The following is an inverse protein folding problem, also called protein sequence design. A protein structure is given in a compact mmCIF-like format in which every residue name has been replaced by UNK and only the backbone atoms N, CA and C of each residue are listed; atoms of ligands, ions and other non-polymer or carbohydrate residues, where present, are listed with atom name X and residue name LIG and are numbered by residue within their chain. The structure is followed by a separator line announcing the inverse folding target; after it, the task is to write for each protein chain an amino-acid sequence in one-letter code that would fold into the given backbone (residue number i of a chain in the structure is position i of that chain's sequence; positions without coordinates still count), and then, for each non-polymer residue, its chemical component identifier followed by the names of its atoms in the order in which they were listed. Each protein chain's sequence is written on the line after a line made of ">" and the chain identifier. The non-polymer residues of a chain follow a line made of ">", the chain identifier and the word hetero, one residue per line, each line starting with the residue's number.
data_IF_576005985739
#
_entry.id   IF_576005985739
#
_cell.length_a   1.000
_cell.length_b   1.000
_cell.length_c   1.000
_cell.angle_alpha   90.00
_cell.angle_beta   90.00
_cell.angle_gamma   90.00
#
_symmetry.space_group_name_H-M   'P 1'
#
loop_
_entity.id
_entity.type
_entity.pdbx_description
1 polymer ?
#
# COMPACT_ATOMS: atom_id res chain seq x y z
N UNK A 1 -38.37 0.89 -22.79
CA UNK A 1 -39.29 0.45 -21.01
C UNK A 1 -38.66 0.42 -19.79
N UNK A 2 -39.12 1.27 -18.99
CA UNK A 2 -39.09 0.68 -17.82
C UNK A 2 -39.54 -0.18 -17.34
N UNK A 3 -38.46 -1.35 -17.53
CA UNK A 3 -38.95 -2.84 -16.65
C UNK A 3 -37.96 -2.96 -15.55
N UNK A 4 -39.14 -3.85 -14.57
CA UNK A 4 -38.02 -4.09 -13.14
C UNK A 4 -36.96 -5.25 -13.15
N UNK A 5 -37.40 -6.12 -14.26
CA UNK A 5 -36.33 -7.23 -14.39
C UNK A 5 -35.02 -6.74 -15.48
N UNK A 6 -34.65 -5.75 -15.66
CA UNK A 6 -33.97 -5.30 -16.46
C UNK A 6 -33.06 -3.75 -15.60
N UNK A 7 -33.76 -3.82 -14.59
CA UNK A 7 -33.30 -2.72 -13.49
C UNK A 7 -32.10 -2.79 -12.92
N UNK A 8 -31.33 -4.35 -12.88
CA UNK A 8 -30.27 -4.34 -12.50
C UNK A 8 -30.32 -4.46 -10.72
N UNK A 9 -28.92 -4.39 -10.10
CA UNK A 9 -29.09 -4.80 -8.07
C UNK A 9 -28.29 -3.13 -7.63
N UNK A 10 -29.02 -2.92 -6.77
CA UNK A 10 -28.16 -1.69 -6.15
C UNK A 10 -28.31 -2.11 -4.82
N UNK A 11 -27.48 -1.48 -3.99
CA UNK A 11 -27.59 -1.15 -2.89
C UNK A 11 -28.05 0.40 -2.11
N UNK A 12 -28.91 -0.03 -1.35
CA UNK A 12 -29.82 1.33 -0.37
C UNK A 12 -29.33 1.06 1.15
N UNK A 13 -28.91 1.73 1.94
CA UNK A 13 -28.96 2.19 3.47
C UNK A 13 -28.33 0.33 4.06
N UNK A 14 -27.51 0.21 3.14
CA UNK A 14 -26.95 -1.22 3.57
C UNK A 14 -27.90 -2.70 2.94
N UNK A 15 -28.88 -2.53 2.23
CA UNK A 15 -29.86 -3.41 1.49
C UNK A 15 -29.23 -3.56 -0.03
N UNK A 16 -29.51 -5.18 -0.31
CA UNK A 16 -29.10 -4.73 -1.47
C UNK A 16 -30.71 -5.15 -2.53
N UNK A 17 -31.22 -4.39 -3.08
CA UNK A 17 -32.61 -4.42 -4.08
C UNK A 17 -32.88 -3.85 -4.90
N UNK A 18 -33.65 -3.96 -5.90
CA UNK A 18 -33.35 -4.01 -7.73
C UNK A 18 -33.27 -2.23 -7.66
N UNK A 19 -32.91 -2.20 -8.60
CA UNK A 19 -32.67 -0.72 -9.59
C UNK A 19 -33.56 0.12 -8.64
N UNK A 20 -34.51 -0.02 -9.60
CA UNK A 20 -35.72 0.63 -8.94
C UNK A 20 -36.20 0.75 -8.06
N UNK A 21 -36.40 -0.03 -6.91
CA UNK A 21 -36.57 -0.11 -5.73
C UNK A 21 -35.82 0.84 -4.65
N UNK A 22 -34.38 0.75 -5.32
CA UNK A 22 -33.68 1.65 -5.09
C UNK A 22 -33.78 3.24 -5.28
N UNK A 23 -33.60 3.63 -6.16
CA UNK A 23 -34.02 4.96 -6.90
C UNK A 23 -35.14 5.50 -6.28
N UNK A 24 -36.15 4.40 -6.42
CA UNK A 24 -37.91 4.98 -5.68
C UNK A 24 -37.59 5.25 -4.34
N UNK A 25 -36.93 4.54 -3.55
CA UNK A 25 -36.47 4.63 -2.06
C UNK A 25 -35.74 5.57 -1.94
N UNK A 26 -34.94 6.33 -2.70
CA UNK A 26 -34.14 7.26 -2.75
C UNK A 26 -34.64 8.62 -3.34
N UNK A 27 -36.24 8.24 -3.36
CA UNK A 27 -36.89 9.93 -4.68
C UNK A 27 -36.13 10.11 -5.53
N UNK A 28 -35.51 9.48 -6.52
CA UNK A 28 -34.64 9.64 -8.06
C UNK A 28 -34.90 9.32 -8.91
N UNK A 29 -35.68 9.84 -9.71
CA UNK A 29 -36.70 9.47 -11.22
C UNK A 29 -35.52 8.61 -11.76
N UNK A 30 -36.02 7.78 -12.18
CA UNK A 30 -35.04 6.74 -13.84
C UNK A 30 -35.09 7.61 -14.69
N UNK A 31 -34.30 7.45 -15.69
CA UNK A 31 -33.87 7.65 -17.02
C UNK A 31 -34.55 6.76 -18.09
N UNK A 32 -34.94 7.38 -19.31
CA UNK A 32 -35.54 6.23 -20.50
C UNK A 32 -34.42 6.56 -21.39
N UNK A 33 -33.21 5.81 -21.41
CA UNK A 33 -32.13 5.77 -22.13
C UNK A 33 -32.47 5.76 -23.54
N UNK A 34 -32.00 7.05 -24.24
CA UNK A 34 -31.81 7.18 -26.17
C UNK A 34 -31.07 6.35 -26.43
N UNK A 35 -30.63 6.96 -28.06
CA UNK A 35 -29.52 6.56 -28.99
C UNK A 35 -28.63 7.07 -28.15
N UNK A 36 -27.51 6.03 -28.56
CA UNK A 36 -26.06 6.12 -28.31
C UNK A 36 -25.79 6.27 -26.44
N UNK A 37 -27.27 6.75 -25.52
CA UNK A 37 -26.84 6.75 -23.95
C UNK A 37 -26.02 5.83 -23.52
N UNK A 38 -27.35 4.19 -23.65
CA UNK A 38 -26.41 3.24 -23.09
C UNK A 38 -24.98 2.54 -23.47
N UNK A 39 -24.80 2.61 -24.73
CA UNK A 39 -23.39 2.81 -24.82
C UNK A 39 -22.69 3.71 -24.18
N UNK A 40 -22.41 5.21 -24.43
CA UNK A 40 -21.82 6.10 -23.62
C UNK A 40 -21.57 5.40 -21.82
N UNK A 41 -23.15 5.80 -21.41
CA UNK A 41 -22.35 4.72 -20.04
C UNK A 41 -21.59 3.61 -19.53
N UNK A 42 -21.32 2.79 -20.61
CA UNK A 42 -20.54 1.48 -20.83
C UNK A 42 -19.08 1.39 -21.43
N UNK A 43 -18.75 2.55 -22.17
CA UNK A 43 -17.47 2.05 -23.41
C UNK A 43 -16.97 2.87 -22.91
N UNK A 44 -15.56 2.27 -21.96
CA UNK A 44 -14.68 3.47 -21.90
C UNK A 44 -13.91 2.11 -20.46
N UNK A 45 -12.78 2.89 -20.25
CA UNK A 45 -11.78 2.28 -19.55
C UNK A 45 -12.11 2.72 -17.66
N UNK A 46 -13.70 3.36 -17.42
CA UNK A 46 -14.20 4.13 -16.11
C UNK A 46 -13.38 3.65 -15.12
N UNK A 47 -14.31 2.30 -15.12
CA UNK A 47 -14.10 1.26 -13.63
C UNK A 47 -12.38 0.99 -13.36
N UNK A 48 -11.98 0.83 -14.63
CA UNK A 48 -10.68 0.38 -14.06
C UNK A 48 -9.40 1.86 -14.33
N UNK A 49 -9.94 2.71 -14.36
CA UNK A 49 -9.29 4.27 -13.78
C UNK A 49 -10.06 4.57 -12.88
N UNK A 50 -10.88 4.47 -12.00
CA UNK A 50 -11.93 4.50 -10.90
C UNK A 50 -10.94 3.24 -9.78
N UNK A 51 -10.64 2.40 -10.11
CA UNK A 51 -9.90 1.50 -9.50
C UNK A 51 -8.41 1.91 -9.20
N UNK A 52 -7.66 2.74 -10.51
CA UNK A 52 -6.28 3.59 -10.12
C UNK A 52 -6.03 4.38 -9.62
N UNK A 53 -7.41 5.33 -9.53
CA UNK A 53 -7.43 6.41 -8.25
C UNK A 53 -7.12 6.00 -7.53
N UNK A 54 -8.26 4.97 -6.71
CA UNK A 54 -7.60 4.17 -5.45
C UNK A 54 -6.92 4.13 -5.04
N UNK A 55 -6.27 3.01 -5.80
CA UNK A 55 -4.93 2.03 -5.49
C UNK A 55 -3.66 3.18 -5.52
N UNK A 56 -3.77 4.37 -6.23
CA UNK A 56 -3.00 5.74 -5.81
C UNK A 56 -2.77 6.43 -4.91
N UNK A 57 -3.85 6.70 -4.06
CA UNK A 57 -4.09 7.39 -3.28
C UNK A 57 -4.17 6.84 -1.90
N UNK A 58 -4.43 4.91 -2.06
CA UNK A 58 -3.71 4.05 -0.89
C UNK A 58 -2.06 4.36 -1.04
N UNK A 59 -1.69 3.85 -2.03
CA UNK A 59 -0.45 3.70 -2.00
C UNK A 59 0.94 4.94 -1.87
N UNK A 60 0.18 6.23 -2.27
CA UNK A 60 0.71 6.99 -1.42
C UNK A 60 1.15 7.00 -0.27
N UNK A 61 -0.07 6.96 0.96
CA UNK A 61 -0.34 7.07 1.79
C UNK A 61 0.78 5.50 2.42
N UNK A 62 0.37 4.27 2.09
CA UNK A 62 0.94 2.86 2.29
C UNK A 62 2.84 3.61 2.42
N UNK A 63 3.06 4.14 1.15
CA UNK A 63 5.09 4.63 1.31
C UNK A 63 5.33 5.56 2.48
N UNK A 64 4.00 6.69 3.03
CA UNK A 64 4.60 7.27 3.92
C UNK A 64 4.65 6.63 5.20
N UNK A 65 3.67 5.58 5.20
CA UNK A 65 3.53 4.56 6.15
C UNK A 65 4.86 3.50 6.49
N UNK A 66 5.38 3.43 5.23
CA UNK A 66 6.47 2.41 4.95
C UNK A 66 7.70 3.22 5.57
N UNK A 67 8.21 4.40 5.33
CA UNK A 67 9.39 5.37 5.70
C UNK A 67 9.29 4.80 7.38
N UNK A 68 8.05 5.29 8.34
CA UNK A 68 7.29 5.49 9.48
C UNK A 68 8.15 4.21 9.98
N UNK A 69 7.44 3.04 9.25
CA UNK A 69 7.54 1.71 9.95
C UNK A 69 9.29 1.30 9.78
N UNK A 70 9.82 1.66 8.70
CA UNK A 70 11.09 1.24 7.88
C UNK A 70 11.91 2.32 9.45
N UNK A 71 12.05 3.31 9.86
CA UNK A 71 12.24 4.00 11.14
C UNK A 71 12.21 3.29 12.27
N UNK A 72 11.01 3.14 12.55
CA UNK A 72 10.95 2.29 13.89
C UNK A 72 11.41 0.91 13.95
N UNK A 73 11.74 0.69 12.83
CA UNK A 73 12.50 -0.82 12.34
C UNK A 73 13.98 -0.53 12.75
N UNK A 74 14.54 0.72 12.01
CA UNK A 74 15.93 0.54 12.20
C UNK A 74 16.25 1.21 13.63
N UNK A 75 15.37 1.95 14.18
CA UNK A 75 16.11 2.49 15.85
C UNK A 75 15.79 0.48 16.70
N UNK A 76 14.33 0.06 16.12
CA UNK A 76 14.69 -1.41 17.34
C UNK A 76 16.14 -1.74 17.12
N UNK A 77 16.34 -2.30 15.57
CA UNK A 77 17.52 -2.66 15.58
C UNK A 77 19.12 -2.03 15.69
N UNK A 78 18.84 -0.84 16.42
CA UNK A 78 20.45 -0.20 16.60
C UNK A 78 21.12 0.24 15.02
N UNK A 79 20.12 0.38 14.05
CA UNK A 79 20.58 0.58 12.75
C UNK A 79 21.72 1.24 12.47
N UNK A 80 22.37 1.11 11.48
CA UNK A 80 23.51 2.29 10.81
C UNK A 80 22.78 3.20 9.96
N UNK A 81 23.20 4.67 10.71
CA UNK A 81 22.92 5.73 9.54
C UNK A 81 23.50 6.03 8.17
N UNK A 82 24.79 5.71 8.41
CA UNK A 82 25.77 5.92 7.12
C UNK A 82 24.81 5.71 5.85
N UNK A 83 23.47 4.38 6.14
CA UNK A 83 23.25 4.07 4.63
C UNK A 83 21.75 4.88 3.90
N UNK A 84 21.50 5.99 4.75
CA UNK A 84 21.21 7.11 4.70
C UNK A 84 21.56 8.54 4.27
N UNK A 85 23.20 9.04 4.29
CA UNK A 85 23.79 9.78 3.35
C UNK A 85 23.36 10.39 2.48
N UNK A 86 22.78 11.28 2.83
CA UNK A 86 22.24 12.86 1.40
C UNK A 86 23.22 12.65 0.32
N UNK A 87 24.41 12.57 0.11
CA UNK A 87 25.19 12.34 -0.88
C UNK A 87 25.77 11.34 -1.38
N UNK A 88 25.11 9.98 -0.67
CA UNK A 88 24.82 8.71 -1.16
C UNK A 88 24.20 8.79 -2.01
N UNK A 89 22.78 9.23 -1.75
CA UNK A 89 21.42 9.31 -2.85
C UNK A 89 21.69 10.36 -3.60
N UNK A 90 22.38 11.58 -3.48
CA UNK A 90 22.29 13.01 -4.23
C UNK A 90 23.46 11.95 -5.53
N UNK A 91 24.68 11.20 -5.54
CA UNK A 91 25.73 10.75 -5.95
C UNK A 91 24.81 9.65 -7.52
N UNK A 92 23.58 9.06 -7.06
CA UNK A 92 22.53 8.15 -7.85
C UNK A 92 21.65 8.91 -8.63
N UNK A 93 21.47 9.67 -8.16
CA UNK A 93 20.47 10.60 -8.94
C UNK A 93 18.72 9.97 -8.91
N UNK A 94 18.29 9.60 -7.88
CA UNK A 94 17.23 8.93 -8.35
C UNK A 94 16.79 9.99 -7.23
N UNK A 95 15.28 10.33 -7.71
CA UNK A 95 14.31 11.54 -6.59
C UNK A 95 13.75 10.72 -5.19
N UNK A 96 13.01 9.84 -6.17
CA UNK A 96 12.51 8.64 -4.99
C UNK A 96 13.26 8.37 -3.90
N UNK A 97 14.66 7.97 -4.54
CA UNK A 97 15.50 7.54 -3.32
C UNK A 97 16.28 8.19 -2.40
N UNK A 98 16.11 9.47 -2.43
CA UNK A 98 16.66 10.35 -1.97
C UNK A 98 16.00 11.51 -0.77
N UNK A 99 14.12 10.85 -1.78
CA UNK A 99 13.28 11.56 -0.36
C UNK A 99 13.49 10.64 0.29
N UNK A 100 13.04 9.42 0.55
CA UNK A 100 13.05 8.36 1.22
C UNK A 100 14.50 8.59 2.05
N UNK A 101 15.28 8.50 1.75
CA UNK A 101 16.18 8.62 2.97
C UNK A 101 16.17 9.51 3.60
N UNK A 102 15.77 10.85 3.03
CA UNK A 102 15.57 11.73 3.85
C UNK A 102 14.59 11.99 5.01
N UNK A 103 13.31 11.26 4.33
CA UNK A 103 12.53 11.05 5.47
C UNK A 103 13.28 10.31 6.38
N UNK A 104 13.31 9.45 6.70
CA UNK A 104 14.07 8.40 7.69
C UNK A 104 14.73 8.97 8.38
N UNK A 105 15.59 10.12 7.96
CA UNK A 105 16.82 11.10 8.50
C UNK A 105 16.23 12.12 9.55
N UNK A 106 14.87 12.69 8.65
CA UNK A 106 14.40 13.85 9.49
C UNK A 106 13.61 12.54 10.87
N UNK A 107 12.69 11.22 10.71
CA UNK A 107 12.09 10.53 11.81
C UNK A 107 13.07 10.32 12.54
N UNK A 108 14.07 9.21 12.33
CA UNK A 108 14.87 9.26 13.30
C UNK A 108 16.07 10.62 14.29
N UNK A 109 15.94 11.80 13.86
CA UNK A 109 16.25 12.67 14.32
C UNK A 109 16.60 12.70 15.43
N UNK A 110 17.39 12.78 16.55
CA UNK A 110 17.63 12.90 17.76
C UNK A 110 17.45 11.49 18.35
N UNK A 111 17.53 10.23 18.12
CA UNK A 111 17.59 9.30 18.32
C UNK A 111 18.99 8.81 18.80
N UNK A 112 19.07 7.76 20.12
CA UNK A 112 20.57 7.54 20.65
C UNK A 112 20.51 5.92 20.76
N UNK A 113 19.54 5.79 19.94
CA UNK A 113 19.27 4.22 19.29
C UNK A 113 20.14 3.86 18.37
N UNK A 114 19.82 4.71 16.81
CA UNK A 114 20.49 4.44 15.87
C UNK A 114 22.56 4.55 16.36
N UNK A 115 22.83 3.82 15.13
CA UNK A 115 24.34 3.65 15.15
C UNK A 115 24.98 3.12 17.00
N UNK A 116 23.77 2.88 17.66
CA UNK A 116 24.45 2.37 19.31
C UNK A 116 25.10 0.73 18.80
N UNK A 117 24.64 -0.13 18.14
CA UNK A 117 25.53 -1.75 17.72
C UNK A 117 26.90 -1.42 17.65
N UNK A 118 27.55 0.02 16.74
CA UNK A 118 28.56 0.39 16.24
C UNK A 118 28.94 -0.17 14.83
N UNK A 119 27.76 -0.70 13.78
CA UNK A 119 28.29 -1.76 12.73
C UNK A 119 28.18 -0.81 12.00
N UNK A 120 29.45 -1.43 10.62
CA UNK A 120 29.21 -0.28 9.74
C UNK A 120 28.27 -0.42 8.67
N UNK A 121 27.57 -1.62 8.87
CA UNK A 121 26.33 -2.05 7.49
C UNK A 121 25.42 -2.86 8.40
N UNK A 122 24.17 -2.72 8.14
CA UNK A 122 22.91 -3.47 8.02
C UNK A 122 22.73 -4.67 6.86
N UNK A 123 22.05 -5.11 7.35
CA UNK A 123 21.44 -6.26 6.28
C UNK A 123 20.42 -4.92 4.79
N UNK A 124 20.02 -5.96 3.89
CA UNK A 124 19.87 -5.06 2.77
C UNK A 124 18.01 -4.40 2.92
N UNK A 125 17.60 -5.01 3.82
CA UNK A 125 16.19 -5.12 4.20
C UNK A 125 15.96 -3.52 4.70
N UNK A 126 17.22 -3.34 5.46
CA UNK A 126 17.18 -1.83 6.11
C UNK A 126 17.96 -0.96 5.73
N UNK A 127 19.20 -1.57 4.92
CA UNK A 127 20.04 -0.26 3.99
C UNK A 127 19.82 -0.06 3.08
N UNK A 128 19.06 -1.57 1.92
CA UNK A 128 18.22 -0.98 0.75
C UNK A 128 16.81 -0.30 0.46
N UNK A 129 16.75 0.21 1.82
CA UNK A 129 14.97 0.57 2.00
C UNK A 129 14.96 1.98 1.30
N UNK A 130 15.94 2.82 0.68
CA UNK A 130 15.81 4.09 0.23
C UNK A 130 15.50 3.48 -1.15
N UNK A 131 16.10 2.92 -1.85
CA UNK A 131 16.24 2.36 -2.76
C UNK A 131 15.24 1.72 -4.00
N UNK A 132 14.24 0.92 -2.44
CA UNK A 132 13.25 0.13 -2.83
C UNK A 132 11.81 1.10 -3.00
N UNK A 133 11.79 1.66 -1.31
CA UNK A 133 10.80 2.56 -1.50
C UNK A 133 10.52 3.69 -2.17
N UNK A 134 11.59 4.26 -2.94
CA UNK A 134 12.47 5.09 -3.85
C UNK A 134 11.79 4.84 -5.32
N UNK A 135 11.99 3.47 -5.90
CA UNK A 135 11.67 3.00 -7.33
C UNK A 135 10.03 2.86 -7.07
N UNK A 136 8.96 2.93 -5.85
CA UNK A 136 7.85 2.58 -5.60
C UNK A 136 7.33 3.96 -5.67
N UNK A 137 8.33 5.42 -4.84
CA UNK A 137 7.81 6.44 -5.63
C UNK A 137 7.38 7.26 -6.79
N UNK A 138 8.60 6.31 -7.66
CA UNK A 138 8.76 6.86 -9.00
C UNK A 138 7.67 6.26 -9.70
N UNK A 139 7.78 5.30 -9.28
CA UNK A 139 6.52 3.93 -10.45
C UNK A 139 4.98 4.66 -9.87
N UNK A 140 4.67 4.97 -8.81
CA UNK A 140 3.76 6.16 -8.32
C UNK A 140 3.28 7.16 -8.77
N UNK A 141 4.39 7.69 -9.22
CA UNK A 141 4.23 9.73 -9.63
C UNK A 141 3.93 9.07 -11.31
N UNK A 142 4.77 8.12 -11.55
CA UNK A 142 4.10 7.92 -13.43
C UNK A 142 2.88 7.42 -13.82
N UNK A 143 2.69 6.64 -12.23
CA UNK A 143 1.03 6.22 -12.95
C UNK A 143 -0.07 7.11 -12.33
N UNK A 144 0.28 8.02 -11.89
CA UNK A 144 -0.67 8.97 -11.20
C UNK A 144 -0.59 9.83 -12.41
N UNK A 145 0.22 10.53 -13.01
CA UNK A 145 0.11 11.14 -14.41
C UNK A 145 -0.78 10.19 -15.33
N UNK A 146 -0.71 9.34 -15.42
CA UNK A 146 -1.54 8.01 -16.55
C UNK A 146 -3.24 8.30 -16.32
N UNK A 147 -3.18 7.59 -15.20
CA UNK A 147 -4.75 7.78 -14.30
C UNK A 147 -5.15 9.59 -14.23
N UNK A 148 -3.99 10.47 -13.95
CA UNK A 148 -4.62 11.67 -14.08
C UNK A 148 -5.22 12.27 -15.27
N UNK A 149 -4.29 11.71 -16.51
CA UNK A 149 -4.89 11.95 -18.26
C UNK A 149 -6.42 11.41 -18.14
N UNK A 150 -6.53 9.85 -17.72
CA UNK A 150 -7.43 9.16 -17.72
C UNK A 150 -8.87 9.63 -17.49
N UNK A 151 -8.69 9.88 -16.27
CA UNK A 151 -9.86 10.13 -15.35
C UNK A 151 -10.72 11.95 -16.15
N UNK A 152 -9.51 12.47 -17.05
CA UNK A 152 -10.27 13.69 -17.47
C UNK A 152 -10.38 13.89 -19.06
N UNK A 153 -10.08 11.90 -19.39
CA UNK A 153 -10.40 12.15 -20.97
C UNK A 153 -11.66 11.39 -21.21
N UNK A 154 -12.05 11.98 -22.61
CA UNK A 154 -12.80 11.23 -23.04
C UNK A 154 -13.22 9.58 -23.72
N UNK A 155 -13.42 9.35 -22.87
CA UNK A 155 -12.99 7.40 -23.04
C UNK A 155 -14.41 6.88 -23.46
N UNK A 156 -14.38 6.99 -24.97
CA UNK A 156 -15.93 6.33 -25.82
C UNK A 156 -15.58 6.38 -27.00
N UNK A 157 -16.78 5.42 -27.59
CA UNK A 157 -16.62 5.56 -29.13
C UNK A 157 -18.07 5.40 -29.51
N UNK A 158 -18.56 6.30 -30.53
CA UNK A 158 -17.88 7.10 -31.56
C UNK A 158 -17.59 8.46 -30.70
N UNK A 159 -16.70 9.36 -31.22
CA UNK A 159 -17.03 10.47 -30.19
C UNK A 159 -17.52 11.44 -31.15
N UNK A 160 -18.46 12.78 -30.60
CA UNK A 160 -18.72 13.37 -31.23
C UNK A 160 -18.00 14.81 -31.32
N UNK A 161 -17.39 15.64 -32.49
CA UNK A 161 -17.03 17.21 -32.33
C UNK A 161 -18.10 17.48 -32.58
N UNK A 162 -19.35 17.28 -33.26
CA UNK A 162 -21.07 18.50 -33.38
C UNK A 162 -22.14 17.62 -33.61
N UNK A 163 -22.56 18.50 -34.15
CA UNK A 163 -23.82 17.49 -34.38
C UNK A 163 -24.30 16.36 -35.16
N UNK A 164 -23.50 16.87 -36.36
CA UNK A 164 -23.27 16.04 -37.54
C UNK A 164 -21.55 15.27 -37.84
N UNK A 165 -20.67 15.46 -36.60
CA UNK A 165 -19.48 14.79 -36.63
C UNK A 165 -19.62 14.03 -35.48
N UNK A 166 -19.34 13.04 -36.19
CA UNK A 166 -18.93 11.81 -35.21
C UNK A 166 -17.80 10.66 -35.56
N UNK A 167 -16.69 10.70 -35.00
CA UNK A 167 -15.50 9.67 -35.15
C UNK A 167 -15.29 9.05 -34.52
N UNK A 168 -15.25 7.86 -35.13
CA UNK A 168 -15.29 6.51 -35.06
C UNK A 168 -13.10 6.03 -34.15
N UNK A 169 -13.31 5.60 -33.11
CA UNK A 169 -11.66 5.51 -32.36
C UNK A 169 -11.77 4.88 -31.70
N UNK A 170 -10.44 4.60 -30.60
CA UNK A 170 -10.10 3.68 -30.24
C UNK A 170 -9.83 3.83 -27.82
N UNK A 171 -10.56 5.20 -27.89
CA UNK A 171 -10.43 5.89 -27.08
C UNK A 171 -11.15 5.36 -25.93
N UNK A 172 -11.76 4.19 -25.97
CA UNK A 172 -12.52 3.21 -24.79
C UNK A 172 -10.98 2.52 -24.95
N UNK A 173 -10.27 1.75 -25.06
CA UNK A 173 -9.10 0.68 -25.27
C UNK A 173 -7.98 1.30 -23.49
N UNK A 174 -8.63 0.55 -22.44
CA UNK A 174 -7.61 1.00 -21.31
C UNK A 174 -6.17 0.56 -21.42
N UNK A 175 -5.41 0.16 -22.39
CA UNK A 175 -3.87 0.07 -22.27
C UNK A 175 -3.39 0.63 -21.44
N UNK A 176 -3.08 2.10 -21.22
CA UNK A 176 -2.32 2.89 -20.81
C UNK A 176 -2.46 2.93 -19.20
N UNK A 177 -4.15 2.82 -18.63
CA UNK A 177 -4.61 2.15 -17.24
C UNK A 177 -4.28 0.61 -16.51
N UNK A 178 -3.99 -0.49 -17.67
CA UNK A 178 -3.40 -1.59 -17.34
C UNK A 178 -2.26 -1.78 -17.64
N UNK A 179 -1.41 -1.10 -18.19
CA UNK A 179 0.39 -0.81 -17.67
C UNK A 179 0.70 -0.54 -16.67
N UNK A 180 0.17 0.63 -16.53
CA UNK A 180 0.68 1.25 -15.26
C UNK A 180 0.25 0.90 -14.35
N UNK A 181 -1.01 0.09 -14.32
CA UNK A 181 -1.15 -0.81 -12.94
C UNK A 181 -0.84 -1.84 -12.36
N UNK A 182 -0.30 -2.30 -13.73
CA UNK A 182 0.77 -3.79 -13.67
C UNK A 182 2.42 -2.74 -13.06
N UNK A 183 2.71 -2.20 -13.36
CA UNK A 183 3.64 -1.53 -12.80
C UNK A 183 3.42 -1.30 -10.56
N UNK A 184 2.12 -0.25 -11.14
CA UNK A 184 2.22 -0.44 -9.50
C UNK A 184 2.15 -1.47 -8.18
N UNK A 185 1.95 -2.28 -8.82
CA UNK A 185 1.24 -3.94 -8.56
C UNK A 185 2.57 -4.19 -7.87
N UNK A 186 3.41 -4.64 -9.02
CA UNK A 186 4.96 -4.72 -9.28
C UNK A 186 6.11 -4.19 -7.92
N UNK A 187 5.56 -2.67 -7.77
CA UNK A 187 6.20 -1.91 -6.65
C UNK A 187 5.89 -2.06 -5.84
N UNK A 188 4.59 -1.87 -5.58
CA UNK A 188 4.03 -2.49 -3.96
C UNK A 188 3.91 -3.82 -3.81
N UNK A 189 4.43 -4.83 -4.10
CA UNK A 189 4.75 -6.06 -4.06
C UNK A 189 6.18 -6.16 -3.11
N UNK A 190 7.27 -5.17 -4.27
CA UNK A 190 8.54 -5.21 -3.56
C UNK A 190 8.52 -4.49 -1.91
N UNK A 191 7.42 -3.90 -1.72
CA UNK A 191 7.26 -3.02 -0.77
C UNK A 191 7.04 -3.76 0.75
N UNK A 192 6.33 -4.61 0.28
CA UNK A 192 5.72 -5.15 0.93
C UNK A 192 6.56 -6.69 1.67
N UNK A 193 7.47 -7.14 0.60
CA UNK A 193 8.58 -7.83 0.55
C UNK A 193 9.46 -7.48 1.47
N UNK A 194 10.06 -6.13 1.08
CA UNK A 194 10.98 -5.86 1.82
C UNK A 194 10.84 -5.03 3.45
N UNK A 195 9.33 -5.03 3.97
CA UNK A 195 8.79 -5.05 5.27
C UNK A 195 8.70 -6.14 5.70
N UNK A 196 8.34 -7.54 5.24
CA UNK A 196 8.32 -8.32 5.61
C UNK A 196 9.87 -9.05 6.05
N UNK A 197 10.78 -8.79 5.38
CA UNK A 197 12.35 -8.90 5.50
C UNK A 197 12.48 -8.53 6.64
N UNK A 198 11.95 -7.00 7.16
CA UNK A 198 12.16 -6.20 8.56
C UNK A 198 11.95 -7.07 9.48
N UNK A 199 10.00 -7.51 9.27
CA UNK A 199 9.79 -8.12 10.55
C UNK A 199 10.44 -9.50 10.88
N UNK A 200 11.11 -10.30 9.51
CA UNK A 200 11.57 -11.36 10.19
C UNK A 200 13.01 -10.79 11.04
N UNK A 201 13.70 -10.33 10.48
CA UNK A 201 15.04 -9.65 10.98
C UNK A 201 14.45 -9.17 12.39
N UNK A 202 13.33 -8.50 13.12
CA UNK A 202 13.29 -8.40 14.56
C UNK A 202 12.78 -9.69 15.24
N UNK A 203 12.14 -10.34 14.44
CA UNK A 203 12.19 -11.83 15.55
C UNK A 203 13.04 -12.91 15.75
N UNK A 204 14.27 -12.61 14.87
CA UNK A 204 15.47 -13.66 14.95
C UNK A 204 16.52 -12.69 15.89
N UNK A 205 16.68 -13.57 17.05
CA UNK A 205 17.66 -13.31 18.23
C UNK A 205 19.07 -13.10 17.59
N UNK A 206 19.52 -13.39 16.36
CA UNK A 206 20.45 -13.87 15.77
C UNK A 206 20.96 -12.31 14.86
N UNK A 207 19.69 -11.86 14.53
CA UNK A 207 19.94 -10.10 13.68
C UNK A 207 18.90 -9.24 14.40
N UNK A 208 18.40 -9.31 15.47
CA UNK A 208 17.38 -8.04 16.39
C UNK A 208 18.65 -7.17 17.60
N UNK A 209 19.79 -7.55 17.50
CA UNK A 209 20.80 -7.12 18.21
C UNK A 209 20.13 -7.58 19.84
N UNK A 210 20.24 -8.44 20.13
CA UNK A 210 19.50 -8.94 21.60
C UNK A 210 18.86 -8.44 22.02
N UNK A 211 17.21 -8.24 21.23
CA UNK A 211 16.23 -8.53 21.93
C UNK A 211 15.60 -10.22 21.75
N UNK A 212 14.85 -10.55 22.91
CA UNK A 212 14.35 -11.81 22.67
C UNK A 212 13.69 -12.52 21.53
N UNK A 213 13.49 -13.58 21.17
CA UNK A 213 13.07 -14.72 19.91
C UNK A 213 12.13 -14.25 19.83
N UNK A 214 11.44 -13.85 18.66
CA UNK A 214 10.15 -13.56 18.61
C UNK A 214 9.56 -12.73 19.14
N UNK A 215 10.55 -11.79 19.79
CA UNK A 215 9.82 -10.12 20.45
C UNK A 215 9.05 -11.20 21.85
N UNK A 216 9.46 -12.29 22.25
CA UNK A 216 8.25 -12.60 23.47
C UNK A 216 8.75 -11.41 24.53
N UNK A 217 7.95 -11.71 25.66
CA UNK A 217 7.77 -10.08 26.77
C UNK A 217 9.41 -10.21 27.14
N UNK A 218 9.71 -11.83 27.41
CA UNK A 218 10.51 -12.32 29.06
C UNK A 218 11.66 -13.12 28.10
N UNK A 219 12.62 -12.90 28.12
CA UNK A 219 13.58 -14.44 27.75
C UNK A 219 13.22 -15.90 27.93
N UNK A 220 12.73 -15.68 29.22
CA UNK A 220 12.22 -16.44 30.17
C UNK A 220 10.79 -17.60 29.47
N UNK A 221 10.33 -16.65 29.45
CA UNK A 221 9.40 -17.27 28.39
C UNK A 221 9.37 -17.62 27.29
N UNK A 222 10.39 -17.83 25.88
CA UNK A 222 10.95 -18.26 25.24
C UNK A 222 10.11 -19.73 25.27
N UNK A 223 9.29 -20.18 23.76
CA UNK A 223 9.17 -21.57 23.75
C UNK A 223 7.70 -21.75 24.62
N UNK A 224 7.62 -21.20 25.50
CA UNK A 224 6.28 -20.89 25.91
C UNK A 224 4.85 -20.27 25.47
N UNK A 225 5.77 -18.83 25.16
CA UNK A 225 5.09 -17.77 24.32
C UNK A 225 5.69 -17.96 23.15
N UNK A 226 4.92 -17.66 22.19
CA UNK A 226 5.01 -17.45 21.01
C UNK A 226 5.55 -16.05 20.64
N UNK A 227 5.02 -15.41 21.25
CA UNK A 227 5.23 -13.72 20.76
C UNK A 227 4.72 -13.33 19.40
N UNK A 228 5.55 -12.91 18.62
CA UNK A 228 5.06 -12.53 17.34
C UNK A 228 5.47 -13.23 16.13
N UNK A 229 5.30 -14.45 16.48
CA UNK A 229 5.55 -15.38 15.67
C UNK A 229 4.45 -15.64 14.23
N UNK A 230 3.09 -15.76 15.04
CA UNK A 230 1.99 -15.56 13.72
C UNK A 230 1.40 -14.64 13.42
N UNK A 231 1.63 -13.36 13.95
CA UNK A 231 1.94 -12.34 12.91
C UNK A 231 2.58 -12.34 12.14
N UNK A 232 4.18 -13.02 12.28
CA UNK A 232 4.75 -12.87 11.03
C UNK A 232 4.18 -13.72 10.15
N UNK A 233 3.73 -15.06 10.22
CA UNK A 233 3.66 -16.21 9.27
C UNK A 233 2.50 -14.82 8.61
N UNK A 234 0.90 -14.41 8.74
CA UNK A 234 0.54 -13.47 8.15
C UNK A 234 1.21 -12.66 7.12
N UNK A 235 2.20 -11.90 7.70
CA UNK A 235 3.13 -11.07 6.44
C UNK A 235 3.59 -11.57 5.81
N UNK A 236 3.95 -12.75 5.95
CA UNK A 236 4.89 -13.48 5.16
C UNK A 236 3.65 -14.30 3.79
N UNK A 237 2.45 -14.97 4.15
CA UNK A 237 1.38 -15.52 3.46
C UNK A 237 1.24 -14.22 2.60
N UNK A 238 0.91 -13.34 2.84
CA UNK A 238 0.17 -11.81 1.86
C UNK A 238 1.30 -11.37 1.23
N UNK A 239 2.46 -11.44 1.06
CA UNK A 239 3.92 -11.25 0.33
C UNK A 239 3.57 -12.27 -0.68
N UNK A 240 3.58 -13.34 0.00
CA UNK A 240 3.67 -14.48 -1.22
C UNK A 240 2.44 -14.23 -1.88
N UNK A 241 1.32 -14.12 -1.66
CA UNK A 241 -0.14 -13.73 -2.80
C UNK A 241 0.04 -12.91 -3.68
N UNK A 242 0.77 -11.66 -2.88
CA UNK A 242 1.59 -10.26 -3.81
C UNK A 242 2.28 -10.64 -5.24
N UNK A 243 3.47 -11.64 -4.40
CA UNK A 243 4.45 -11.99 -5.31
C UNK A 243 3.60 -12.66 -6.49
N UNK A 244 2.53 -14.00 -6.65
CA UNK A 244 1.77 -14.39 -7.07
C UNK A 244 1.20 -13.71 -8.06
N UNK A 245 0.46 -12.88 -7.69
CA UNK A 245 -0.58 -11.28 -7.88
C UNK A 245 0.34 -10.36 -9.15
N UNK A 246 1.75 -10.53 -8.92
CA UNK A 246 2.73 -9.75 -9.44
C UNK A 246 2.76 -9.74 -11.07
N UNK A 247 2.51 -10.71 -11.49
CA UNK A 247 2.49 -10.80 -12.76
C UNK A 247 1.86 -10.05 -13.58
N UNK A 248 1.83 -9.57 -14.94
CA UNK A 248 1.59 -8.40 -15.64
C UNK A 248 0.17 -8.86 -16.13
N UNK A 249 -1.30 -8.47 -16.25
CA UNK A 249 -2.25 -8.75 -16.79
C UNK A 249 -2.23 -7.93 -18.41
N UNK A 250 -1.70 -6.96 -18.35
CA UNK A 250 -2.06 -6.25 -19.17
C UNK A 250 -1.65 -6.82 -20.46
N UNK A 251 -0.54 -7.94 -20.62
CA UNK A 251 0.08 -8.26 -21.95
C UNK A 251 -1.19 -9.71 -22.03
N UNK A 252 -2.06 -9.51 -21.39
CA UNK A 252 -3.03 -11.19 -21.57
C UNK A 252 -4.05 -10.86 -22.35
N UNK A 253 -3.81 -10.42 -23.91
CA UNK A 253 -4.94 -10.04 -24.30
C UNK A 253 -5.36 -11.86 -25.26
N UNK A 254 -6.79 -11.99 -25.58
CA UNK A 254 -7.52 -12.88 -25.88
C UNK A 254 -8.51 -12.27 -26.73
N UNK A 255 -9.49 -12.45 -28.03
CA UNK A 255 -9.71 -12.37 -29.38
C UNK A 255 -11.29 -12.49 -28.61
N UNK A 256 -12.29 -11.21 -28.85
CA UNK A 256 -13.51 -11.56 -28.52
C UNK A 256 -14.43 -11.29 -29.30
N UNK A 257 -15.90 -11.37 -29.61
CA UNK A 257 -16.27 -10.64 -30.17
C UNK A 257 -16.13 -11.08 -31.96
N UNK A 258 -16.09 -12.60 -32.29
CA UNK A 258 -15.82 -12.82 -33.44
C UNK A 258 -14.30 -12.31 -34.39
N UNK A 259 -13.78 -11.49 -33.42
CA UNK A 259 -12.22 -11.03 -33.95
C UNK A 259 -12.72 -9.70 -34.42
N UNK A 260 -13.55 -9.14 -33.56
CA UNK A 260 -14.02 -7.54 -33.86
C UNK A 260 -12.77 -6.89 -32.97
N UNK A 261 -13.24 -7.39 -31.46
CA UNK A 261 -12.13 -7.32 -30.91
C UNK A 261 -11.32 -8.20 -30.27
N UNK A 262 -10.18 -8.46 -31.42
CA UNK A 262 -9.02 -8.91 -31.75
C UNK A 262 -7.99 -8.83 -29.99
N UNK A 263 -7.67 -7.44 -29.91
CA UNK A 263 -6.90 -6.86 -28.44
C UNK A 263 -7.99 -6.14 -27.63
N UNK A 264 -7.49 -6.99 -26.33
CA UNK A 264 -8.10 -6.86 -25.16
C UNK A 264 -6.75 -5.65 -24.14
N UNK A 265 -7.01 -4.62 -23.10
CA UNK A 265 -5.84 -4.75 -22.84
C UNK A 265 -6.32 -5.24 -21.11
N UNK A 266 -6.77 -6.15 -21.09
CA UNK A 266 -7.01 -6.57 -19.55
C UNK A 266 -7.08 -6.01 -18.83
N UNK A 267 -7.03 -3.91 -18.67
CA UNK A 267 -6.65 -3.46 -17.52
C UNK A 267 -7.94 -3.68 -16.25
N UNK A 268 -8.80 -3.80 -16.47
CA UNK A 268 -9.72 -4.38 -14.94
C UNK A 268 -8.87 -5.18 -14.23
N UNK A 269 -8.37 -6.19 -14.78
CA UNK A 269 -7.55 -7.51 -13.79
C UNK A 269 -6.85 -6.47 -13.48
N UNK A 270 -5.59 -5.66 -14.62
CA UNK A 270 -4.62 -5.29 -13.93
C UNK A 270 -4.66 -4.47 -12.53
N UNK A 271 -5.73 -3.45 -12.68
CA UNK A 271 -6.22 -2.68 -11.88
C UNK A 271 -6.78 -3.05 -10.21
N UNK A 272 -7.53 -4.58 -10.35
CA UNK A 272 -7.93 -5.25 -9.45
C UNK A 272 -7.03 -5.57 -8.44
N UNK A 273 -6.25 -6.40 -9.04
CA UNK A 273 -5.04 -7.03 -8.97
C UNK A 273 -4.04 -5.92 -8.21
N UNK A 274 -3.76 -4.73 -8.73
CA UNK A 274 -3.18 -3.41 -7.97
C UNK A 274 -3.98 -3.41 -6.89
N UNK A 275 -5.05 -3.32 -6.67
CA UNK A 275 -5.72 -2.63 -5.53
C UNK A 275 -5.51 -3.75 -4.18
N UNK A 276 -5.97 -5.13 -4.54
CA UNK A 276 -5.64 -5.60 -3.86
C UNK A 276 -3.72 -6.17 -3.30
N UNK A 277 -3.11 -6.20 -3.88
CA UNK A 277 -1.54 -5.69 -3.49
C UNK A 277 -1.41 -4.66 -2.84
N UNK A 278 -2.24 -3.87 -3.02
CA UNK A 278 -1.92 -2.57 -2.01
C UNK A 278 -2.89 -2.42 -0.57
N UNK A 279 -3.95 -3.30 -0.59
CA UNK A 279 -4.17 -3.94 0.80
C UNK A 279 -3.92 -5.17 1.39
N UNK A 280 -3.04 -6.07 0.60
CA UNK A 280 -1.81 -6.78 1.06
C UNK A 280 -0.94 -5.84 2.07
N UNK A 281 -0.25 -5.01 1.23
CA UNK A 281 0.95 -4.29 1.37
C UNK A 281 0.39 -3.12 2.92
N UNK A 282 -1.01 -2.94 2.85
CA UNK A 282 -0.95 -2.27 3.99
C UNK A 282 -1.32 -3.20 5.31
N UNK A 283 -1.52 -4.03 5.10
CA UNK A 283 -1.93 -5.30 6.44
C UNK A 283 -0.24 -6.18 6.58
N UNK A 284 0.61 -5.62 5.69
CA UNK A 284 2.10 -6.56 5.81
C UNK A 284 2.92 -5.40 6.68
N UNK A 285 2.39 -3.77 6.54
CA UNK A 285 3.28 -2.88 6.87
C UNK A 285 2.33 -2.55 8.22
N UNK A 286 1.15 -2.69 8.20
CA UNK A 286 0.53 -2.48 9.87
C UNK A 286 0.96 -3.81 11.24
N UNK A 287 1.89 -5.10 10.27
CA UNK A 287 2.04 -6.14 11.00
C UNK A 287 3.96 -5.31 11.43
N UNK A 288 4.54 -4.86 10.60
CA UNK A 288 5.85 -4.27 11.02
C UNK A 288 5.71 -3.15 11.96
N UNK A 289 4.52 -2.20 11.71
CA UNK A 289 4.20 -0.92 13.01
C UNK A 289 4.16 -1.53 14.40
N UNK A 290 3.09 -2.88 14.65
CA UNK A 290 3.12 -3.64 15.44
C UNK A 290 4.32 -4.07 16.23
N UNK A 291 4.76 -5.08 14.97
CA UNK A 291 6.17 -5.84 15.70
C UNK A 291 7.23 -4.81 16.53
N UNK A 292 7.33 -3.41 15.44
CA UNK A 292 8.09 -2.37 15.60
C UNK A 292 8.27 -1.80 16.42
N UNK A 293 6.94 -1.48 17.46
CA UNK A 293 6.63 -0.96 18.54
C UNK A 293 6.46 -1.55 19.53
N UNK A 294 6.61 -2.83 19.70
CA UNK A 294 6.71 -3.99 20.41
C UNK A 294 8.09 -4.33 20.39
N UNK A 295 9.05 -4.15 20.05
CA UNK A 295 10.38 -4.27 19.80
C UNK A 295 11.18 -2.85 20.60
N UNK A 296 10.65 -1.57 20.26
CA UNK A 296 11.20 -0.28 20.46
C UNK A 296 10.56 -0.56 22.33
N UNK A 297 9.38 -1.04 22.20
CA UNK A 297 9.26 -1.09 23.67
C UNK A 297 10.23 -2.09 25.22
N UNK A 298 10.49 -3.07 24.43
CA UNK A 298 11.64 -3.96 24.64
C UNK A 298 12.66 -3.14 24.99
N UNK A 299 13.50 -2.72 23.91
CA UNK A 299 14.86 -1.93 23.78
C UNK A 299 14.84 -0.93 24.57
N UNK A 300 13.40 0.05 25.08
CA UNK A 300 13.70 1.19 26.12
C UNK A 300 13.92 0.61 27.27
N UNK A 301 13.54 -0.48 27.80
CA UNK A 301 13.52 -1.20 28.41
C UNK A 301 14.76 -2.01 29.39
N UNK A 302 15.52 -2.42 27.92
CA UNK A 302 17.07 -2.65 27.69
C UNK A 302 18.11 -1.14 27.97
N UNK A 303 17.61 -0.63 27.64
CA UNK A 303 18.26 0.79 27.65
C UNK A 303 17.13 1.99 28.05
N UNK A 304 16.99 2.12 29.77
CA UNK A 304 16.11 3.25 30.20
C UNK A 304 16.34 5.26 30.12
N UNK A 305 18.13 4.75 29.69
CA UNK A 305 18.64 6.24 29.24
C UNK A 305 18.44 6.62 28.10
N UNK A 306 17.82 5.89 26.78
CA UNK A 306 18.00 6.25 25.61
C UNK A 306 16.33 7.09 24.90
N UNK A 307 16.88 8.03 24.03
CA UNK A 307 15.74 8.29 23.53
C UNK A 307 15.45 7.84 21.87
N UNK A 308 14.24 7.75 21.28
CA UNK A 308 13.73 7.18 20.41
C UNK A 308 13.71 8.58 19.58
N UNK A 309 14.19 8.71 17.90
CA UNK A 309 14.28 9.79 16.86
C UNK A 309 12.45 10.07 17.14
N UNK A 310 12.60 12.05 16.91
CA UNK A 310 10.97 12.62 17.09
C UNK A 310 10.05 11.75 16.69
N UNK A 311 10.22 11.37 15.06
CA UNK A 311 9.27 11.06 14.86
C UNK A 311 8.58 9.58 15.10
N UNK A 312 9.50 9.17 14.83
CA UNK A 312 9.88 7.66 15.73
C UNK A 312 8.72 7.33 16.65
N UNK A 313 9.23 8.44 17.72
CA UNK A 313 8.75 8.48 18.93
C UNK A 313 7.20 8.81 18.88
N UNK A 314 6.90 9.84 18.07
CA UNK A 314 5.70 10.32 17.79
C UNK A 314 4.63 8.78 17.15
N UNK A 315 5.30 8.10 15.98
CA UNK A 315 4.40 6.63 15.92
C UNK A 315 4.64 5.97 17.25
N UNK A 316 5.23 5.23 17.47
CA UNK A 316 5.20 4.81 18.90
C UNK A 316 4.14 5.31 19.73
N UNK A 317 4.05 6.91 20.32
CA UNK A 317 3.23 7.01 20.82
C UNK A 317 1.50 6.96 20.87
N UNK A 318 1.77 7.29 19.16
CA UNK A 318 0.30 6.95 18.28
C UNK A 318 -0.39 5.21 18.93
N UNK A 319 0.68 4.13 18.27
CA UNK A 319 0.33 2.68 18.60
C UNK A 319 0.25 2.53 19.78
N UNK A 320 0.88 2.67 20.87
CA UNK A 320 1.15 2.58 22.41
C UNK A 320 -0.22 3.06 22.30
N UNK A 321 -1.33 4.12 22.42
CA UNK A 321 -2.10 4.87 22.61
C UNK A 321 -3.32 4.28 22.69
N UNK A 322 -3.69 3.51 21.31
CA UNK A 322 -4.43 2.34 21.00
C UNK A 322 -3.98 0.69 21.49
N UNK A 323 -2.87 0.54 21.26
CA UNK A 323 -2.46 -0.80 21.69
C UNK A 323 -1.23 -0.22 22.87
N UNK A 324 -1.73 -0.64 24.08
CA UNK A 324 -0.87 -0.45 25.07
C UNK A 324 0.07 -2.21 25.40
N UNK A 325 1.29 -1.88 25.55
CA UNK A 325 2.37 -3.23 25.61
C UNK A 325 1.16 -4.15 26.41
N UNK A 326 0.73 -5.29 25.14
CA UNK A 326 1.02 -6.39 26.23
C UNK A 326 1.70 -7.59 25.81
N UNK A 327 2.22 -7.97 27.32
CA UNK A 327 3.63 -9.08 27.34
C UNK A 327 3.09 -10.59 26.90
N UNK A 328 1.89 -11.39 27.68
CA UNK A 328 1.66 -12.81 26.77
C UNK A 328 1.31 -12.80 25.43
N UNK A 329 1.36 -13.93 24.96
CA UNK A 329 0.46 -14.73 23.63
C UNK A 329 -1.02 -14.17 24.24
N UNK A 330 -1.54 -13.66 23.14
CA UNK A 330 -2.78 -13.23 22.95
C UNK A 330 -3.48 -13.34 21.49
N UNK A 331 -4.72 -13.26 21.26
CA UNK A 331 -5.00 -12.87 20.19
C UNK A 331 -4.89 -11.92 18.83
N UNK A 332 -4.13 -12.15 18.19
CA UNK A 332 -3.04 -11.13 17.85
C UNK A 332 -3.86 -10.15 16.25
N UNK A 333 -4.82 -10.89 15.98
CA UNK A 333 -6.07 -10.59 14.77
C UNK A 333 -6.81 -8.80 15.01
N UNK A 334 -7.36 -9.00 16.25
CA UNK A 334 -7.74 -7.40 16.29
C UNK A 334 -6.79 -6.29 16.74
N UNK A 335 -5.58 -6.69 16.88
CA UNK A 335 -4.17 -6.14 17.16
C UNK A 335 -3.98 -5.72 15.80
N UNK A 336 -3.63 -6.76 15.16
CA UNK A 336 -3.18 -6.24 13.54
C UNK A 336 -4.31 -5.04 12.67
N UNK A 337 -5.70 -5.59 13.25
CA UNK A 337 -6.87 -4.77 12.14
C UNK A 337 -6.76 -3.63 12.95
N UNK A 338 -6.60 -3.42 14.24
CA UNK A 338 -6.93 -1.96 15.13
C UNK A 338 -5.48 -1.03 13.97
N UNK A 339 -4.24 -2.18 14.04
CA UNK A 339 -2.96 -0.85 13.14
C UNK A 339 -3.46 -0.86 12.17
N UNK A 340 -3.96 -1.83 11.04
CA UNK A 340 -4.35 -1.60 9.86
C UNK A 340 -5.37 -0.50 9.91
N UNK A 341 -6.11 -0.41 10.09
CA UNK A 341 -7.02 1.05 10.65
C UNK A 341 -6.12 2.17 10.53
N UNK A 342 -5.20 2.48 11.62
CA UNK A 342 -4.39 3.98 11.97
C UNK A 342 -3.82 3.53 10.18
N UNK A 343 -2.95 2.67 9.78
CA UNK A 343 -2.83 3.13 8.39
C UNK A 343 -3.42 3.27 7.07
N UNK A 344 -4.71 2.59 7.19
CA UNK A 344 -5.68 2.90 6.19
C UNK A 344 -6.22 4.88 6.09
N UNK A 345 -6.44 5.01 7.52
CA UNK A 345 -6.95 6.52 7.35
C UNK A 345 -5.61 7.48 7.33
N UNK A 346 -4.54 6.83 7.62
CA UNK A 346 -3.21 7.84 7.16
C UNK A 346 -2.57 8.56 8.66
N UNK A 347 -3.05 7.75 9.71
CA UNK A 347 -3.02 8.18 11.09
C UNK A 347 -1.26 8.03 11.18
N UNK A 348 -0.41 7.19 10.45
CA UNK A 348 0.89 6.78 10.59
C UNK A 348 1.75 7.02 9.31
N UNK A 349 1.21 8.13 8.74
CA UNK A 349 2.20 9.11 7.52
C UNK A 349 2.91 10.39 7.91
N UNK A 350 2.72 10.98 9.26
CA UNK A 350 3.66 11.89 10.03
C UNK A 350 3.69 12.99 9.37
N UNK A 351 3.34 13.87 9.20
CA UNK A 351 3.70 15.43 8.53
C UNK A 351 5.56 15.31 8.21
N UNK A 352 5.89 16.03 7.33
CA UNK A 352 7.32 16.31 7.42
C UNK A 352 7.45 17.83 7.93
N UNK A 353 8.40 17.80 8.98
CA UNK A 353 8.75 19.05 9.49
C UNK A 353 9.21 20.23 8.56
N UNK A 354 9.27 19.80 6.87
CA UNK A 354 9.52 20.87 6.09
C UNK A 354 8.65 21.08 4.73
N UNK A 355 7.57 20.83 5.08
CA UNK A 355 6.20 21.01 4.20
C UNK A 355 5.63 23.02 4.64
#
# INVERSE_FOLDING_TARGET
>A
HDREEESGWAHWQGKRMSGRVAMQAAGIPRMILEAKEGLALTNGATFSAALGVLTLATAVRLLNTAEVTLSMSLEAMLGASAAFDARLHELRRHSGQAIVARRVRELTQESTLIDRAGRVQDVYSLRCAPQVHGAARMAIEYASETIQNEINAVTDNPILFGPDEALSGGNFHGEPVGMVMDHVKAALSEVAAISERRVYHLLDPKMNEGLPPMLVDRPESAGLHSGMMMPQYTAASLVLESQSLAFPNSVQSLPTSAGKEDHNANAMTSARTAFQVALNCEHVLAIEALCASRALTLRMQQFPDAQMGRGVAQAYGLIASELPFHGPDTWWGPHMDRIRELVAHGDLELPSAQT
#
